data_IF_203675919315
#
_entry.id   IF_203675919315
#
_cell.length_a   1.000
_cell.length_b   1.000
_cell.length_c   1.000
_cell.angle_alpha   90.00
_cell.angle_beta   90.00
_cell.angle_gamma   90.00
#
_symmetry.space_group_name_H-M   'P 1'
#
loop_
_entity.id
_entity.type
_entity.pdbx_description
1 polymer ?
#
# COMPACT_ATOMS: atom_id res chain seq x y z
N UNK A 1 -22.40 -37.93 7.75
CA UNK A 1 -23.34 -36.42 7.02
C UNK A 1 -22.15 -36.07 6.01
N UNK A 2 -21.02 -36.43 6.25
CA UNK A 2 -20.20 -36.06 5.29
C UNK A 2 -20.17 -36.85 3.84
N UNK A 3 -20.42 -37.96 3.82
CA UNK A 3 -20.63 -39.18 3.03
C UNK A 3 -21.62 -38.88 2.09
N UNK A 4 -22.67 -38.82 2.87
CA UNK A 4 -24.38 -38.53 1.95
C UNK A 4 -24.61 -37.31 0.82
N UNK A 5 -23.31 -36.13 1.59
CA UNK A 5 -23.68 -34.75 0.60
C UNK A 5 -22.78 -35.25 -1.06
N UNK A 6 -22.03 -36.00 -0.97
CA UNK A 6 -20.91 -36.10 -2.39
C UNK A 6 -21.34 -37.24 -3.17
N UNK A 7 -22.53 -37.86 -2.75
CA UNK A 7 -23.23 -38.84 -3.71
C UNK A 7 -24.11 -38.12 -4.24
N UNK A 8 -25.38 -37.24 -3.76
CA UNK A 8 -25.92 -36.18 -4.44
C UNK A 8 -25.65 -35.78 -5.56
N UNK A 9 -24.53 -34.73 -5.28
CA UNK A 9 -24.17 -33.84 -6.41
C UNK A 9 -23.20 -34.79 -7.79
N UNK A 10 -22.77 -36.19 -7.34
CA UNK A 10 -22.37 -37.09 -8.25
C UNK A 10 -23.30 -37.43 -8.94
N UNK A 11 -24.46 -38.17 -8.67
CA UNK A 11 -25.31 -38.44 -9.51
C UNK A 11 -25.84 -36.95 -9.96
N UNK A 12 -26.15 -35.94 -10.09
CA UNK A 12 -26.39 -34.32 -10.47
C UNK A 12 -25.61 -33.76 -11.57
N UNK A 13 -24.15 -34.49 -11.27
CA UNK A 13 -23.47 -34.26 -12.28
C UNK A 13 -23.30 -35.07 -13.73
N UNK A 14 -23.35 -36.05 -13.08
CA UNK A 14 -23.41 -37.46 -14.38
C UNK A 14 -24.86 -37.42 -15.17
N UNK A 15 -26.14 -36.98 -14.69
CA UNK A 15 -27.21 -36.46 -15.51
C UNK A 15 -26.77 -35.35 -16.02
N UNK A 16 -26.20 -34.78 -16.10
CA UNK A 16 -25.74 -33.47 -17.08
C UNK A 16 -24.88 -33.81 -17.65
N UNK A 17 -24.45 -35.16 -18.18
CA UNK A 17 -22.91 -35.68 -18.43
C UNK A 17 -21.99 -35.16 -18.29
N UNK A 18 -21.61 -34.78 -17.10
CA UNK A 18 -20.02 -34.21 -16.41
C UNK A 18 -19.68 -35.42 -15.78
N UNK A 19 -18.37 -35.55 -16.26
CA UNK A 19 -17.35 -37.10 -15.60
C UNK A 19 -16.87 -36.63 -14.31
N UNK A 20 -18.36 -37.37 -13.00
CA UNK A 20 -17.50 -36.70 -12.19
C UNK A 20 -15.63 -36.92 -11.34
N UNK A 21 -15.09 -37.95 -12.11
CA UNK A 21 -13.77 -38.17 -11.88
C UNK A 21 -12.99 -36.89 -12.32
N UNK A 22 -13.54 -35.92 -13.57
CA UNK A 22 -12.46 -35.08 -14.24
C UNK A 22 -13.08 -33.98 -13.22
N UNK A 23 -14.28 -33.76 -12.61
CA UNK A 23 -14.56 -32.22 -11.74
C UNK A 23 -14.01 -32.98 -10.40
N UNK A 24 -13.60 -33.96 -9.87
CA UNK A 24 -12.78 -34.21 -8.86
C UNK A 24 -11.32 -33.68 -8.81
N UNK A 25 -10.88 -34.13 -10.28
CA UNK A 25 -9.30 -33.86 -10.24
C UNK A 25 -9.01 -31.94 -10.30
N UNK A 26 -9.99 -31.37 -11.07
CA UNK A 26 -9.95 -30.38 -11.33
C UNK A 26 -10.38 -29.63 -9.47
N UNK A 27 -11.12 -30.27 -8.69
CA UNK A 27 -11.42 -29.61 -7.48
C UNK A 27 -9.62 -29.81 -6.85
N UNK A 28 -9.24 -31.29 -6.71
CA UNK A 28 -7.65 -31.13 -6.33
C UNK A 28 -6.11 -30.08 -7.11
N UNK A 29 -7.05 -29.53 -8.53
CA UNK A 29 -5.83 -28.84 -8.74
C UNK A 29 -6.10 -27.16 -8.45
N UNK A 30 -7.20 -26.99 -7.50
CA UNK A 30 -7.54 -25.10 -7.31
C UNK A 30 -7.02 -24.91 -6.49
N UNK A 31 -6.84 -23.82 -7.50
CA UNK A 31 -5.52 -22.90 -7.75
C UNK A 31 -4.77 -22.53 -5.91
N UNK A 32 -6.03 -22.22 -4.94
CA UNK A 32 -6.02 -21.87 -3.60
C UNK A 32 -5.55 -22.95 -2.46
N UNK A 33 -5.50 -24.26 -2.65
CA UNK A 33 -4.96 -25.10 -2.25
C UNK A 33 -3.91 -24.86 -1.93
N UNK A 34 -3.98 -25.36 -0.77
CA UNK A 34 -2.64 -24.83 0.09
C UNK A 34 -1.98 -23.12 0.62
N UNK A 35 -2.68 -22.20 -0.20
CA UNK A 35 -2.43 -20.99 0.28
C UNK A 35 -2.50 -20.91 1.69
N UNK A 36 -2.14 -20.10 2.12
CA UNK A 36 -2.17 -18.87 3.33
C UNK A 36 -2.92 -17.65 3.03
N UNK A 37 -4.02 -17.47 3.60
CA UNK A 37 -4.62 -16.51 3.48
C UNK A 37 -3.88 -14.83 4.73
N UNK A 38 -3.98 -14.22 3.78
CA UNK A 38 -3.69 -13.08 4.82
C UNK A 38 -4.86 -11.32 4.08
N UNK A 39 -5.55 -10.82 5.55
CA UNK A 39 -6.03 -9.48 5.20
C UNK A 39 -4.97 -8.58 5.17
N UNK A 40 -6.00 -7.48 4.08
CA UNK A 40 -4.84 -5.99 3.63
C UNK A 40 -6.03 -5.00 3.12
N UNK A 41 -5.42 -3.88 3.07
CA UNK A 41 -6.28 -2.69 2.67
C UNK A 41 -5.62 -1.88 1.03
N UNK A 42 -6.76 -2.08 0.44
CA UNK A 42 -6.16 -1.26 -0.74
C UNK A 42 -5.58 0.15 -0.64
N UNK A 43 -4.63 -0.08 -1.37
CA UNK A 43 -3.89 1.23 -0.63
C UNK A 43 -4.41 2.57 -2.39
N UNK A 44 -4.38 2.03 -3.33
CA UNK A 44 -4.98 2.91 -4.64
C UNK A 44 -6.23 4.35 -3.90
N UNK A 45 -6.75 4.54 -3.32
CA UNK A 45 -7.42 5.38 -2.75
C UNK A 45 -7.90 5.42 -1.73
N UNK A 46 -8.59 6.50 -1.58
CA UNK A 46 -8.91 7.02 0.13
C UNK A 46 -10.17 6.41 0.85
N UNK A 47 -11.11 5.17 -0.52
CA UNK A 47 -12.24 4.08 -0.39
C UNK A 47 -11.13 3.25 0.86
N UNK A 48 -10.27 2.54 0.97
CA UNK A 48 -9.62 2.05 1.70
C UNK A 48 -10.27 0.79 1.69
N UNK A 49 -10.63 0.16 0.82
CA UNK A 49 -11.03 -1.58 0.75
C UNK A 49 -10.47 -2.59 0.83
N UNK A 50 -10.67 -3.16 2.15
CA UNK A 50 -10.31 -4.76 2.07
C UNK A 50 -10.43 -5.32 1.16
N UNK A 51 -9.17 -6.54 1.79
CA UNK A 51 -8.49 -7.39 0.34
C UNK A 51 -8.08 -8.85 1.30
N UNK A 52 -8.05 -9.90 0.91
CA UNK A 52 -7.43 -11.34 1.17
C UNK A 52 -6.89 -11.59 0.15
N UNK A 53 -5.19 -11.82 0.63
CA UNK A 53 -3.98 -12.27 -0.58
C UNK A 53 -4.00 -13.65 -0.03
N UNK A 54 -4.14 -14.48 -0.76
CA UNK A 54 -3.53 -15.93 -0.71
C UNK A 54 -2.06 -15.98 -1.11
N UNK A 55 -1.24 -16.66 -0.57
CA UNK A 55 -0.11 -17.03 -0.86
C UNK A 55 0.91 -18.08 -0.25
N UNK A 56 1.48 -18.50 -1.37
CA UNK A 56 1.61 -20.07 -1.48
C UNK A 56 2.94 -19.87 -2.07
N UNK A 57 4.04 -21.12 -1.43
CA UNK A 57 5.34 -21.04 -1.82
C UNK A 57 5.98 -19.91 -1.71
N UNK A 58 5.48 -18.89 -1.12
CA UNK A 58 6.48 -16.96 -1.02
C UNK A 58 5.51 -15.57 -2.42
N UNK A 59 4.88 -16.45 -2.77
CA UNK A 59 4.14 -15.70 -4.04
C UNK A 59 2.69 -15.39 -3.56
N UNK A 60 2.39 -14.10 -3.95
CA UNK A 60 0.48 -13.83 -3.83
C UNK A 60 0.24 -14.34 -4.97
N UNK A 61 -0.63 -15.77 -4.90
CA UNK A 61 -1.49 -16.56 -5.91
C UNK A 61 -2.73 -15.75 -6.48
N UNK A 62 -3.71 -14.93 -5.56
CA UNK A 62 -4.61 -14.07 -5.79
C UNK A 62 -4.76 -13.55 -4.69
N UNK A 63 -5.56 -12.59 -5.06
CA UNK A 63 -6.32 -10.87 -4.52
C UNK A 63 -7.68 -11.26 -4.43
N UNK A 64 -8.63 -10.56 -3.64
CA UNK A 64 -9.63 -10.65 -3.73
C UNK A 64 -10.22 -9.73 -2.60
N UNK A 65 -11.43 -9.08 -2.45
CA UNK A 65 -12.55 -8.12 -1.90
C UNK A 65 -12.97 -9.29 -0.76
N UNK A 66 -12.16 -8.70 0.82
CA UNK A 66 -12.32 -8.69 2.06
C UNK A 66 -14.52 -9.14 1.57
N UNK A 67 -15.03 -10.05 1.90
CA UNK A 67 -16.68 -9.94 2.43
C UNK A 67 -17.03 -9.33 3.53
N UNK A 68 -16.36 -9.85 4.70
CA UNK A 68 -16.74 -8.77 6.18
C UNK A 68 -16.49 -7.31 5.96
N UNK A 69 -15.61 -6.71 5.04
CA UNK A 69 -15.46 -5.49 5.55
C UNK A 69 -16.72 -5.07 4.69
N UNK A 70 -16.85 -4.00 6.21
CA UNK A 70 -18.16 -2.99 5.86
C UNK A 70 -18.00 -2.06 4.24
N UNK A 71 -16.77 -1.63 4.47
CA UNK A 71 -16.32 -0.66 3.14
C UNK A 71 -16.83 -1.32 1.69
N UNK A 72 -16.21 -2.60 1.22
CA UNK A 72 -16.64 -2.94 0.20
C UNK A 72 -17.20 -4.13 -0.30
N UNK A 73 -17.68 -4.96 1.05
CA UNK A 73 -18.36 -6.21 1.05
C UNK A 73 -17.78 -7.04 -0.19
N UNK A 74 -16.75 -7.38 -0.19
CA UNK A 74 -16.16 -8.00 -1.19
C UNK A 74 -15.71 -7.61 -2.16
N UNK A 75 -16.27 -6.60 -2.92
CA UNK A 75 -16.15 -6.06 -4.33
C UNK A 75 -15.09 -5.36 -3.93
N UNK A 76 -14.32 -5.07 -5.52
CA UNK A 76 -12.80 -4.47 -5.95
C UNK A 76 -13.11 -4.15 -7.57
N UNK A 77 -12.39 -3.08 -7.04
CA UNK A 77 -12.47 -2.28 -8.87
C UNK A 77 -11.15 -2.89 -9.23
N UNK A 78 -10.95 -2.69 -11.20
CA UNK A 78 -9.64 -3.59 -11.42
C UNK A 78 -8.64 -2.96 -11.06
N UNK A 79 -8.68 -1.37 -10.22
CA UNK A 79 -6.83 -1.11 -9.87
C UNK A 79 -6.86 -2.15 -8.37
N UNK A 80 -7.53 -2.22 -7.68
CA UNK A 80 -7.70 -3.01 -6.52
C UNK A 80 -7.32 -4.74 -6.91
N UNK A 81 -7.95 -4.93 -7.39
CA UNK A 81 -7.60 -6.42 -8.14
C UNK A 81 -6.46 -6.62 -8.96
N UNK A 82 -5.90 -5.20 -9.53
CA UNK A 82 -4.37 -5.56 -10.66
C UNK A 82 -3.50 -5.05 -9.64
N UNK A 83 -3.50 -5.07 -8.40
CA UNK A 83 -2.65 -4.56 -7.30
C UNK A 83 -2.09 -6.23 -6.77
N UNK A 84 -3.12 -6.97 -7.41
CA UNK A 84 -2.58 -8.32 -6.68
C UNK A 84 -0.85 -9.04 -7.88
N UNK A 85 -0.87 -8.23 -8.42
CA UNK A 85 0.22 -8.70 -9.63
C UNK A 85 1.51 -8.08 -9.03
N UNK A 86 1.32 -6.29 -8.61
CA UNK A 86 2.90 -5.79 -8.32
C UNK A 86 3.68 -6.37 -7.14
N UNK A 87 3.44 -7.36 -5.72
CA UNK A 87 4.30 -8.37 -5.53
C UNK A 87 5.40 -9.26 -6.10
N UNK A 88 4.86 -9.83 -7.27
CA UNK A 88 5.14 -10.99 -7.66
C UNK A 88 5.97 -10.49 -9.30
N UNK A 89 6.02 -8.85 -9.93
CA UNK A 89 6.10 -8.45 -11.22
C UNK A 89 7.86 -8.19 -11.14
N UNK A 90 8.22 -8.77 -12.08
CA UNK A 90 10.16 -8.71 -12.45
C UNK A 90 10.80 -7.77 -12.81
N UNK A 91 10.26 -6.73 -12.84
CA UNK A 91 10.93 -5.41 -12.66
C UNK A 91 10.66 -4.81 -11.13
N UNK A 92 9.78 -5.12 -10.36
CA UNK A 92 9.83 -4.49 -8.68
C UNK A 92 11.20 -4.85 -8.27
N UNK A 93 11.78 -3.82 -7.48
CA UNK A 93 12.76 -3.82 -6.76
C UNK A 93 13.18 -4.48 -5.65
N UNK A 94 13.86 -5.77 -5.74
CA UNK A 94 13.53 -6.08 -4.41
C UNK A 94 15.07 -5.72 -3.31
N UNK A 95 15.71 -5.17 -4.00
CA UNK A 95 17.06 -4.56 -3.14
C UNK A 95 16.86 -3.30 -3.20
N UNK A 96 17.63 -2.43 -2.38
CA UNK A 96 17.59 -0.62 -2.62
C UNK A 96 18.75 -0.94 -3.54
N UNK A 97 18.84 0.30 -4.16
CA UNK A 97 19.82 0.71 -5.58
C UNK A 97 20.57 2.17 -4.95
N UNK A 98 21.60 2.17 -5.01
CA UNK A 98 22.66 3.68 -4.77
C UNK A 98 23.24 3.97 -5.61
N UNK A 99 23.29 5.15 -6.32
CA UNK A 99 24.19 6.00 -7.06
C UNK A 99 24.78 6.92 -7.10
N UNK A 100 25.97 6.52 -6.95
CA UNK A 100 27.05 7.03 -6.64
C UNK A 100 27.14 8.87 -7.38
N UNK A 101 27.57 9.96 -6.50
CA UNK A 101 27.75 11.25 -7.37
C UNK A 101 28.37 11.29 -8.42
N UNK A 102 27.98 11.57 -9.36
CA UNK A 102 28.39 11.57 -10.54
C UNK A 102 28.90 10.25 -11.62
N UNK A 103 28.25 9.26 -11.03
CA UNK A 103 27.78 8.43 -11.63
C UNK A 103 26.44 7.97 -12.71
N UNK A 104 26.96 7.58 -13.57
CA UNK A 104 25.77 7.09 -14.74
C UNK A 104 24.97 5.56 -14.38
N UNK A 105 25.16 5.03 -13.71
CA UNK A 105 24.97 4.01 -13.12
C UNK A 105 24.13 3.48 -11.20
N UNK A 106 23.36 2.60 -11.79
CA UNK A 106 23.04 1.70 -10.06
C UNK A 106 23.52 0.78 -10.06
N UNK A 107 24.09 0.96 -8.56
CA UNK A 107 24.40 -0.90 -8.02
C UNK A 107 23.34 -1.31 -7.16
N UNK A 108 23.56 -2.53 -6.69
CA UNK A 108 22.35 -2.90 -5.71
C UNK A 108 23.14 -3.09 -4.51
N UNK A 109 23.12 -2.72 -3.28
CA UNK A 109 23.44 -2.85 -1.89
C UNK A 109 22.29 -3.18 -0.79
N UNK A 110 22.81 -3.49 -0.03
CA UNK A 110 22.00 -4.03 1.35
C UNK A 110 20.79 -3.17 1.80
N UNK A 111 19.81 -3.96 2.25
CA UNK A 111 19.01 -3.09 3.20
C UNK A 111 20.35 -2.36 4.66
N UNK A 112 20.75 -3.11 5.24
CA UNK A 112 21.57 -2.31 6.31
C UNK A 112 22.38 -0.96 5.85
N UNK A 113 23.04 -1.40 4.83
CA UNK A 113 23.82 -0.30 4.16
C UNK A 113 23.16 0.98 3.51
N UNK A 114 21.99 0.82 2.99
CA UNK A 114 20.88 1.72 2.56
C UNK A 114 20.31 2.58 3.74
N UNK A 115 19.43 1.79 4.77
CA UNK A 115 19.69 2.22 6.09
C UNK A 115 20.58 3.25 6.57
N UNK A 116 21.61 2.84 7.00
CA UNK A 116 22.77 3.49 7.88
C UNK A 116 23.34 4.70 6.58
N UNK A 117 23.72 4.31 5.51
CA UNK A 117 23.69 5.97 4.72
C UNK A 117 22.68 6.76 4.85
N UNK A 118 21.70 6.66 4.66
CA UNK A 118 20.26 7.15 4.87
C UNK A 118 20.76 8.19 6.49
N UNK A 119 20.43 7.46 7.34
CA UNK A 119 20.34 8.05 8.79
C UNK A 119 21.20 8.65 9.18
N UNK A 120 22.82 8.63 8.65
CA UNK A 120 24.06 8.98 9.15
C UNK A 120 23.66 10.55 7.87
N UNK A 121 23.19 10.63 6.73
CA UNK A 121 23.17 11.81 5.90
C UNK A 121 21.98 12.70 6.75
N UNK A 122 20.91 12.11 7.07
CA UNK A 122 20.11 12.91 7.92
C UNK A 122 20.38 13.31 9.13
N UNK A 123 21.09 12.59 9.76
CA UNK A 123 21.73 13.10 11.40
C UNK A 123 22.78 14.11 10.96
N UNK A 124 23.39 13.99 10.13
CA UNK A 124 24.60 15.23 9.65
C UNK A 124 24.43 16.35 9.10
N UNK A 125 23.12 16.14 8.39
CA UNK A 125 22.14 17.44 8.15
C UNK A 125 21.69 18.28 9.01
N UNK A 126 21.01 17.35 9.88
CA UNK A 126 19.96 18.13 11.35
C UNK A 126 21.12 18.38 11.86
N UNK A 127 21.84 17.52 12.42
CA UNK A 127 23.26 18.63 13.45
C UNK A 127 23.73 19.30 13.01
N UNK A 128 24.32 19.30 11.68
CA UNK A 128 25.15 20.66 11.55
C UNK A 128 23.78 21.66 11.12
N UNK A 129 22.82 21.99 10.96
CA UNK A 129 21.78 23.04 10.88
C UNK A 129 20.51 23.07 11.99
N UNK A 130 20.94 22.30 12.76
CA UNK A 130 19.74 22.96 14.24
C UNK A 130 19.57 23.60 14.74
N UNK A 131 18.54 24.34 15.09
CA UNK A 131 17.86 25.52 15.89
C UNK A 131 17.14 25.49 16.70
N UNK A 132 18.41 25.05 17.91
CA UNK A 132 17.31 24.84 19.37
C UNK A 132 16.37 26.05 19.78
N UNK A 133 16.63 27.37 19.45
CA UNK A 133 15.76 28.77 19.85
C UNK A 133 15.95 29.70 18.87
N UNK A 134 14.45 30.62 18.86
CA UNK A 134 14.64 31.10 17.71
C UNK A 134 13.76 32.47 18.61
N UNK A 135 13.81 33.60 18.00
CA UNK A 135 13.57 34.92 18.22
C UNK A 135 12.12 35.07 17.21
N UNK A 136 10.97 36.07 17.67
CA UNK A 136 9.70 36.71 17.18
C UNK A 136 9.48 38.09 18.01
N UNK A 137 9.27 38.82 17.19
CA UNK A 137 8.40 40.09 17.95
C UNK A 137 9.93 40.50 19.46
N UNK A 138 10.85 40.04 19.70
CA UNK A 138 11.64 40.30 20.97
C UNK A 138 11.40 39.08 21.71
N UNK A 139 10.61 38.10 21.68
CA UNK A 139 10.66 37.39 22.51
C UNK A 139 11.67 35.79 22.04
N UNK A 140 12.43 34.89 22.72
CA UNK A 140 12.93 34.39 22.89
C UNK A 140 12.06 32.84 23.49
N UNK A 141 12.16 31.58 22.02
CA UNK A 141 11.20 30.46 22.42
C UNK A 141 12.19 29.09 21.86
N UNK A 142 12.13 27.98 22.71
CA UNK A 142 12.31 26.79 21.96
C UNK A 142 11.70 26.15 20.80
N UNK A 143 12.38 26.46 19.70
CA UNK A 143 12.02 25.85 17.77
C UNK A 143 12.35 24.21 17.90
N UNK A 144 13.79 23.91 18.46
CA UNK A 144 13.72 22.46 17.89
C UNK A 144 13.94 21.88 16.58
N UNK A 145 14.21 22.90 15.79
CA UNK A 145 14.24 22.79 14.06
C UNK A 145 15.02 22.48 13.15
N UNK A 146 14.82 22.29 12.14
CA UNK A 146 16.15 21.87 10.78
C UNK A 146 15.34 22.47 9.65
N UNK A 147 15.84 23.60 9.18
CA UNK A 147 15.33 24.21 8.11
C UNK A 147 16.04 23.46 6.73
N UNK A 148 16.87 22.59 6.75
CA UNK A 148 17.67 22.12 5.94
C UNK A 148 17.64 20.57 5.49
N UNK A 149 16.22 19.98 5.92
CA UNK A 149 15.80 18.91 5.74
C UNK A 149 14.27 19.07 5.05
N UNK A 150 13.73 18.63 4.10
CA UNK A 150 12.20 18.51 3.73
C UNK A 150 11.24 17.07 3.58
N UNK A 151 10.58 16.97 3.91
CA UNK A 151 9.42 15.67 3.40
C UNK A 151 8.69 15.85 2.68
N UNK A 152 8.76 14.82 1.90
CA UNK A 152 7.28 14.80 0.98
C UNK A 152 6.80 13.62 1.26
N UNK A 153 5.74 13.21 1.54
CA UNK A 153 5.03 11.91 1.42
C UNK A 153 4.57 11.23 0.42
N UNK A 154 4.16 10.27 0.24
CA UNK A 154 3.25 9.95 -1.02
C UNK A 154 1.68 9.41 -0.45
N UNK A 155 0.80 9.02 -1.77
CA UNK A 155 -0.45 8.75 -1.84
C UNK A 155 -0.70 7.22 -1.17
N UNK A 156 0.62 6.37 -1.81
CA UNK A 156 0.18 4.56 -1.35
C UNK A 156 0.77 4.34 -0.32
N UNK A 157 0.02 5.20 0.68
CA UNK A 157 0.15 4.94 2.24
C UNK A 157 -1.13 4.78 2.81
N UNK A 158 -1.71 4.06 3.92
CA UNK A 158 -1.95 3.75 5.09
C UNK A 158 -2.07 4.94 5.85
N UNK A 159 -3.00 5.40 6.71
CA UNK A 159 -3.18 6.08 7.68
C UNK A 159 -2.50 5.81 9.04
N UNK A 160 -1.66 4.42 9.50
CA UNK A 160 -1.25 4.23 10.43
C UNK A 160 0.74 4.69 9.46
N UNK A 161 1.01 4.33 8.18
CA UNK A 161 1.95 4.96 7.87
C UNK A 161 2.27 6.26 7.89
N UNK A 162 1.03 6.91 7.33
CA UNK A 162 0.82 8.38 7.23
C UNK A 162 1.32 8.84 8.73
N UNK A 163 0.61 8.38 9.77
CA UNK A 163 0.99 8.65 11.32
C UNK A 163 2.26 8.64 12.04
N UNK A 164 3.00 7.23 11.28
CA UNK A 164 4.69 7.08 11.53
C UNK A 164 5.43 8.48 11.10
N UNK A 165 4.70 8.05 9.73
CA UNK A 165 6.24 9.17 8.71
C UNK A 165 5.93 10.53 9.51
N UNK A 166 4.85 10.94 9.62
CA UNK A 166 4.80 12.25 10.30
C UNK A 166 5.48 12.74 11.77
N UNK A 167 5.03 11.37 12.32
CA UNK A 167 5.79 11.99 13.72
C UNK A 167 7.62 11.98 14.14
N UNK A 168 7.60 10.72 12.97
CA UNK A 168 9.07 10.74 12.66
C UNK A 168 9.71 11.65 12.45
N UNK A 169 9.33 12.67 10.92
CA UNK A 169 9.85 13.97 10.99
C UNK A 169 9.65 14.91 11.28
N UNK A 170 8.44 15.22 12.31
CA UNK A 170 8.58 16.12 13.66
C UNK A 170 9.24 15.65 14.97
N UNK A 171 9.87 14.59 15.37
CA UNK A 171 10.64 13.79 15.95
C UNK A 171 12.26 14.25 15.54
N UNK A 172 12.12 14.25 13.96
CA UNK A 172 13.71 15.08 13.58
C UNK A 172 13.68 16.42 13.47
N UNK A 173 12.63 17.10 14.33
CA UNK A 173 12.65 18.48 14.09
C UNK A 173 12.53 19.55 12.55
N UNK A 174 12.28 18.51 11.52
CA UNK A 174 11.61 18.88 10.20
C UNK A 174 10.77 19.72 10.09
N UNK A 175 10.99 20.90 9.46
CA UNK A 175 9.65 22.06 9.14
C UNK A 175 8.66 21.68 8.18
N UNK A 176 9.47 21.31 6.84
CA UNK A 176 8.99 21.46 5.28
C UNK A 176 8.80 20.37 5.22
N UNK A 177 7.28 20.08 6.03
CA UNK A 177 6.82 18.84 5.19
C UNK A 177 5.70 18.77 4.40
N UNK A 178 5.18 17.99 3.36
CA UNK A 178 4.67 18.41 2.21
C UNK A 178 4.42 17.26 2.18
N UNK A 179 3.08 16.55 0.94
CA UNK A 179 2.32 15.62 0.36
C UNK A 179 2.39 15.97 -1.01
N UNK A 180 2.81 14.58 -1.97
CA UNK A 180 2.58 14.77 -3.35
C UNK A 180 0.79 14.96 -3.66
N UNK A 181 -0.37 15.31 -2.63
CA UNK A 181 -1.12 15.94 -2.46
C UNK A 181 -1.71 17.48 -3.30
N UNK A 182 -0.47 18.22 -2.72
CA UNK A 182 -0.30 19.10 -2.89
C UNK A 182 -0.32 20.03 -4.46
N UNK A 183 0.29 18.93 -5.17
CA UNK A 183 0.10 19.22 -6.86
C UNK A 183 -0.35 18.54 -7.67
N UNK A 184 -0.75 17.20 -7.20
CA UNK A 184 -1.75 16.23 -7.40
C UNK A 184 -3.50 16.40 -7.33
N UNK A 185 -3.48 16.83 -6.12
CA UNK A 185 -5.48 17.26 -6.16
C UNK A 185 -5.17 18.57 -5.91
N UNK A 186 -4.33 19.29 -6.16
CA UNK A 186 -4.70 21.12 -5.78
C UNK A 186 -5.50 21.58 -7.05
N UNK A 187 -5.63 20.60 -8.22
CA UNK A 187 -6.86 21.32 -8.74
C UNK A 187 -7.86 20.07 -8.79
N UNK A 188 -7.87 18.92 -8.94
CA UNK A 188 -9.01 17.82 -9.18
C UNK A 188 -9.81 18.24 -8.00
N UNK A 189 -9.48 18.81 -6.47
CA UNK A 189 -10.78 19.11 -5.68
C UNK A 189 -11.40 20.28 -5.64
N UNK A 190 -10.31 21.28 -6.03
CA UNK A 190 -11.20 22.85 -6.53
C UNK A 190 -12.25 22.71 -7.69
N UNK A 191 -11.83 21.82 -8.55
CA UNK A 191 -12.51 21.86 -9.72
C UNK A 191 -13.79 20.92 -9.48
N UNK A 192 -13.23 19.51 -8.74
CA UNK A 192 -14.76 18.42 -7.90
C UNK A 192 -15.62 19.16 -7.01
N UNK A 193 -15.28 20.07 -6.92
CA UNK A 193 -15.77 21.02 -5.76
C UNK A 193 -16.26 21.89 -6.40
N UNK A 194 -16.05 22.90 -7.08
CA UNK A 194 -17.20 24.11 -8.31
C UNK A 194 -18.15 23.12 -9.20
N UNK A 195 -17.78 21.99 -9.69
CA UNK A 195 -19.01 21.06 -10.19
C UNK A 195 -19.61 20.40 -9.76
N UNK A 196 -19.46 19.81 -8.25
CA UNK A 196 -20.29 18.94 -7.72
C UNK A 196 -20.44 19.29 -5.93
N UNK A 197 -20.01 20.46 -5.79
CA UNK A 197 -20.32 20.51 -4.14
C UNK A 197 -19.29 19.83 -3.11
N UNK A 198 -18.59 18.74 -4.17
CA UNK A 198 -17.49 17.91 -3.12
C UNK A 198 -16.39 17.76 -3.90
N UNK A 199 -15.05 18.23 -3.03
CA UNK A 199 -13.42 17.68 -3.09
C UNK A 199 -13.47 16.26 -3.49
N UNK A 200 -14.11 15.39 -3.01
CA UNK A 200 -13.63 13.80 -3.46
C UNK A 200 -14.89 13.08 -3.84
N UNK A 201 -14.56 12.15 -4.94
CA UNK A 201 -15.63 11.41 -5.45
C UNK A 201 -14.64 9.66 -5.27
N UNK A 202 -14.55 9.26 -4.20
CA UNK A 202 -14.26 7.87 -3.63
C UNK A 202 -15.20 7.44 -3.10
N UNK A 203 -15.74 6.04 -3.59
CA UNK A 203 -16.67 5.05 -3.20
C UNK A 203 -16.50 3.98 -3.84
N UNK A 204 -16.77 2.86 -2.99
CA UNK A 204 -16.48 1.48 -3.22
C UNK A 204 -17.82 1.05 -4.48
N UNK A 205 -17.11 -0.21 -5.67
CA UNK A 205 -18.45 -0.51 -6.31
C UNK A 205 -19.33 -1.35 -5.82
N UNK A 206 -19.24 -1.30 -4.52
CA UNK A 206 -20.73 -1.81 -3.68
C UNK A 206 -21.52 -0.54 -3.72
N UNK A 207 -21.12 0.39 -3.56
CA UNK A 207 -21.87 1.97 -2.77
C UNK A 207 -22.53 2.11 -4.75
N UNK A 208 -22.30 1.69 -5.75
CA UNK A 208 -22.34 1.81 -7.42
C UNK A 208 -23.89 0.96 -7.61
#
# INVERSE_FOLDING_TARGET
LKATGLSGVGLALASLGLDVATVSAAAKEYKLTGGREFTSVCHFCGCGCGTIGYVKDGKLINLEGAADNPVNRGGLCPKGIGYGHIPNAELRPKCPLYRAPGSDHWEEISWEEAIDRSARALKKTRDENWVGQDEANGYKFMSNRTDAIGFIGGSQVNNEECYQLIKMARGLGVVFIDNQTRVCHATTPPALNAAFGRGAMTGSWYNL
#
